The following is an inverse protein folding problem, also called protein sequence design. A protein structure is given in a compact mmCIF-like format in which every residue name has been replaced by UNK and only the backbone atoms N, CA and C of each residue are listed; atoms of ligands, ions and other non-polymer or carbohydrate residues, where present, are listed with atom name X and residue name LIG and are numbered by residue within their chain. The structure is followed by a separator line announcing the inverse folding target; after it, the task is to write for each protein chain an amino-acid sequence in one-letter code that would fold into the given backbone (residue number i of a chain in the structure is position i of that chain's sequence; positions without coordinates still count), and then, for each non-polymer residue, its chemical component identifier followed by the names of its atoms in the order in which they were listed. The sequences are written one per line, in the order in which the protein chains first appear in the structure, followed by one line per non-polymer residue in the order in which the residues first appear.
data_IF_434848463392
#
_entry.id   IF_434848463392
#
_cell.length_a   1.000
_cell.length_b   1.000
_cell.length_c   1.000
_cell.angle_alpha   90.00
_cell.angle_beta   90.00
_cell.angle_gamma   90.00
#
_symmetry.space_group_name_H-M   'P 1'
#
loop_
_entity.id
_entity.type
_entity.pdbx_description
1 polymer ?
#
# COMPACT_ATOMS: atom_id res chain seq x y z
N UNK A 1 18.01 -14.68 2.26
CA UNK A 1 18.82 -13.33 0.91
C UNK A 1 19.07 -11.98 1.53
N UNK A 2 19.97 -11.33 1.37
CA UNK A 2 20.60 -10.45 1.69
C UNK A 2 19.59 -9.04 1.47
N UNK A 3 19.43 -8.02 1.81
CA UNK A 3 18.88 -6.94 1.36
C UNK A 3 19.54 -6.10 0.00
N UNK A 4 20.53 -6.52 0.03
CA UNK A 4 21.54 -5.99 -1.34
C UNK A 4 20.77 -7.09 -2.87
N UNK A 5 20.79 -8.10 -2.17
CA UNK A 5 20.27 -8.99 -3.10
C UNK A 5 19.21 -8.64 -3.58
N UNK A 6 18.05 -8.96 -2.73
CA UNK A 6 16.75 -8.35 -2.72
C UNK A 6 16.89 -6.91 -3.89
N UNK A 7 17.44 -5.91 -3.29
CA UNK A 7 17.11 -5.10 -4.20
C UNK A 7 17.73 -5.19 -5.76
N UNK A 8 18.77 -5.57 -5.61
CA UNK A 8 19.67 -6.04 -6.97
C UNK A 8 18.26 -7.44 -7.75
N UNK A 9 17.66 -8.18 -7.29
CA UNK A 9 16.37 -8.66 -8.02
C UNK A 9 15.38 -7.22 -8.46
N UNK A 10 14.90 -6.40 -7.80
CA UNK A 10 14.15 -5.28 -8.22
C UNK A 10 14.55 -4.49 -9.28
N UNK A 11 15.59 -4.38 -9.24
CA UNK A 11 16.34 -3.75 -10.25
C UNK A 11 16.05 -3.92 -11.58
N UNK A 12 16.96 -5.78 -11.36
CA UNK A 12 16.88 -6.54 -12.49
C UNK A 12 15.09 -6.72 -13.20
N UNK A 13 14.03 -6.40 -12.69
CA UNK A 13 13.07 -7.02 -13.03
C UNK A 13 12.27 -5.41 -13.40
N UNK A 14 11.91 -4.21 -12.43
CA UNK A 14 11.94 -3.29 -12.87
C UNK A 14 12.79 -2.13 -13.03
N UNK A 15 13.54 -2.67 -13.59
CA UNK A 15 14.86 -1.24 -14.94
C UNK A 15 14.22 -1.15 -15.82
N UNK A 16 14.45 0.32 -15.88
CA UNK A 16 14.03 1.21 -16.84
C UNK A 16 12.10 1.74 -16.39
N UNK A 17 11.68 0.89 -15.63
CA UNK A 17 10.19 1.79 -15.09
C UNK A 17 10.71 3.02 -14.62
N UNK A 18 9.81 3.97 -14.43
CA UNK A 18 9.55 4.87 -13.93
C UNK A 18 9.20 4.86 -12.79
N UNK A 19 10.25 5.69 -11.37
CA UNK A 19 9.98 5.94 -10.49
C UNK A 19 8.94 7.01 -10.08
N UNK A 20 7.62 6.87 -9.88
CA UNK A 20 6.66 7.78 -9.80
C UNK A 20 6.48 8.39 -8.12
N UNK A 21 7.64 8.39 -7.55
CA UNK A 21 7.87 9.04 -6.04
C UNK A 21 8.97 9.01 -5.66
N UNK A 22 9.53 9.63 -5.21
CA UNK A 22 11.04 9.18 -4.19
C UNK A 22 10.55 8.00 -3.09
N UNK A 23 11.47 7.34 -3.22
CA UNK A 23 12.45 6.05 -2.49
C UNK A 23 11.83 6.40 -1.14
N UNK A 24 10.98 5.84 -0.22
CA UNK A 24 11.03 6.01 0.97
C UNK A 24 11.38 4.93 1.68
N UNK A 25 12.64 5.49 2.62
CA UNK A 25 13.49 3.93 3.26
C UNK A 25 13.81 4.81 4.67
N UNK A 26 13.42 3.83 5.73
CA UNK A 26 13.47 4.08 7.02
C UNK A 26 14.74 3.92 7.37
N UNK A 27 15.46 3.64 6.99
CA UNK A 27 16.74 3.87 7.96
C UNK A 27 17.80 5.23 7.32
N UNK A 28 16.97 5.57 6.63
CA UNK A 28 18.06 7.02 5.67
C UNK A 28 16.78 8.72 5.99
N UNK A 29 15.81 8.24 7.08
CA UNK A 29 15.09 9.43 7.68
C UNK A 29 15.33 9.60 9.00
N UNK A 30 15.66 10.58 9.59
CA UNK A 30 16.12 10.61 10.88
C UNK A 30 15.09 10.67 11.84
N UNK A 31 13.49 11.26 11.55
CA UNK A 31 12.46 10.90 12.16
C UNK A 31 12.32 9.50 12.35
N UNK A 32 12.78 8.59 11.76
CA UNK A 32 12.46 7.19 12.51
C UNK A 32 13.46 6.07 12.95
N UNK A 33 14.81 6.86 13.30
CA UNK A 33 15.94 6.34 14.40
C UNK A 33 15.37 5.48 15.52
N UNK A 34 14.60 6.49 16.58
CA UNK A 34 14.09 6.13 17.42
C UNK A 34 13.05 4.87 17.51
N UNK A 35 12.53 4.67 16.40
CA UNK A 35 11.19 4.19 16.10
C UNK A 35 11.65 2.90 17.08
N UNK A 36 10.42 1.99 17.77
CA UNK A 36 10.64 1.10 18.62
C UNK A 36 10.12 -0.29 17.37
N UNK A 37 10.80 -0.40 16.18
CA UNK A 37 10.59 -1.53 15.75
C UNK A 37 11.94 -2.61 15.19
N UNK A 38 11.54 -3.80 15.15
CA UNK A 38 12.55 -4.95 14.83
C UNK A 38 13.02 -4.89 13.62
N UNK A 39 12.77 -3.57 12.29
CA UNK A 39 12.67 -3.98 11.49
C UNK A 39 12.69 -2.74 10.54
N UNK A 40 13.80 -2.51 9.15
CA UNK A 40 13.51 -1.68 8.86
C UNK A 40 13.07 -1.54 7.25
N UNK A 41 11.83 -0.67 7.34
CA UNK A 41 11.06 -0.48 6.12
C UNK A 41 11.52 0.54 4.80
N UNK A 42 11.28 -0.24 3.78
CA UNK A 42 11.46 0.62 2.71
C UNK A 42 10.24 0.66 1.56
N UNK A 43 9.78 1.66 0.70
CA UNK A 43 8.71 1.62 -0.64
C UNK A 43 9.61 2.04 -1.45
N UNK A 44 8.87 1.68 -2.75
CA UNK A 44 9.23 1.99 -3.76
C UNK A 44 7.72 2.34 -4.58
N UNK A 45 7.64 3.00 -5.74
CA UNK A 45 6.86 3.17 -6.67
C UNK A 45 6.78 3.25 -8.14
N UNK A 46 6.43 2.40 -8.81
CA UNK A 46 6.92 2.09 -10.32
C UNK A 46 5.76 2.40 -11.08
N UNK A 47 5.95 3.25 -11.98
CA UNK A 47 4.72 3.60 -12.75
C UNK A 47 4.95 3.24 -14.03
N UNK A 48 3.72 2.37 -15.13
CA UNK A 48 3.65 2.23 -16.33
C UNK A 48 1.80 2.56 -16.68
N UNK A 49 2.14 3.35 -17.51
CA UNK A 49 0.46 3.12 -18.69
C UNK A 49 -0.56 3.87 -17.23
N UNK A 50 -1.22 3.13 -17.07
CA UNK A 50 -2.55 3.56 -16.23
C UNK A 50 -2.46 2.67 -14.93
N UNK A 51 -1.59 2.15 -14.58
CA UNK A 51 -0.87 1.35 -13.57
C UNK A 51 0.16 1.64 -12.70
N UNK A 52 0.44 1.12 -11.26
CA UNK A 52 1.29 1.54 -10.81
C UNK A 52 1.44 0.02 -9.89
N UNK A 53 3.16 -0.04 -9.56
CA UNK A 53 3.27 -1.04 -9.06
C UNK A 53 4.08 -0.44 -7.03
N UNK A 54 3.54 -0.74 -6.28
CA UNK A 54 3.86 -0.67 -5.06
C UNK A 54 4.56 -1.53 -4.45
N UNK A 55 5.94 -1.61 -4.13
CA UNK A 55 7.25 -2.41 -3.22
C UNK A 55 7.25 -1.58 -2.10
N UNK A 56 7.29 -2.83 -1.11
CA UNK A 56 7.28 -2.94 0.18
C UNK A 56 8.61 -3.71 0.58
N UNK A 57 9.31 -4.04 0.92
CA UNK A 57 10.68 -4.51 1.79
C UNK A 57 11.07 -4.26 3.10
N UNK A 58 10.78 -5.37 3.89
CA UNK A 58 11.30 -5.25 4.82
C UNK A 58 12.50 -5.93 5.18
N UNK A 59 13.86 -5.36 6.46
CA UNK A 59 15.09 -6.17 6.69
C UNK A 59 15.12 -6.12 7.97
N UNK A 60 15.89 -6.66 8.50
CA UNK A 60 16.28 -6.92 10.16
C UNK A 60 17.11 -5.50 10.26
N UNK A 61 17.07 -4.99 11.77
CA UNK A 61 16.94 -3.91 12.11
C UNK A 61 18.45 -4.06 12.73
N UNK A 62 19.37 -3.98 11.38
CA UNK A 62 20.93 -3.34 12.36
C UNK A 62 21.29 -2.02 11.53
N UNK A 63 22.54 -1.78 12.30
CA UNK A 63 22.99 -0.49 12.43
C UNK A 63 23.30 0.07 10.55
N UNK A 64 22.72 1.04 10.70
CA UNK A 64 22.54 1.83 9.11
C UNK A 64 23.62 1.25 8.06
N UNK A 65 25.38 1.27 8.91
CA UNK A 65 26.43 1.15 8.33
C UNK A 65 26.25 -0.74 7.78
N UNK A 66 25.80 -1.32 8.52
CA UNK A 66 25.78 -2.79 8.17
C UNK A 66 24.40 -2.92 7.28
N UNK A 67 23.68 -2.41 7.14
CA UNK A 67 22.02 -2.36 6.42
C UNK A 67 22.60 -3.52 5.20
N UNK A 68 23.15 -3.12 4.36
CA UNK A 68 24.02 -3.68 3.18
C UNK A 68 23.68 -5.08 2.77
N UNK A 69 23.75 -5.53 4.44
CA UNK A 69 24.54 -7.25 4.61
C UNK A 69 23.16 -7.48 5.23
N UNK A 70 21.90 -7.13 5.93
CA UNK A 70 20.84 -7.55 6.44
C UNK A 70 20.35 -8.39 5.66
N UNK A 71 19.62 -9.22 5.94
CA UNK A 71 18.56 -10.20 5.99
C UNK A 71 17.61 -9.42 5.43
N UNK A 72 17.05 -9.46 4.13
CA UNK A 72 15.72 -9.42 3.63
C UNK A 72 14.72 -10.12 4.16
N UNK A 73 13.55 -9.94 4.43
CA UNK A 73 12.80 -10.90 5.07
C UNK A 73 11.11 -10.91 4.09
N UNK A 74 10.61 -9.60 4.02
CA UNK A 74 9.60 -9.67 2.96
C UNK A 74 9.88 -8.40 1.88
N UNK A 75 9.74 -9.23 0.82
CA UNK A 75 9.81 -8.39 -0.40
C UNK A 75 7.98 -8.61 -1.04
N UNK A 76 7.17 -7.62 -1.21
CA UNK A 76 5.86 -7.32 -1.23
C UNK A 76 5.50 -6.36 -2.63
N UNK A 77 5.00 -7.03 -3.66
CA UNK A 77 4.80 -5.56 -4.60
C UNK A 77 3.04 -5.52 -4.41
N UNK A 78 2.57 -4.63 -4.78
CA UNK A 78 1.04 -4.19 -4.94
C UNK A 78 1.50 -3.97 -6.19
N UNK A 79 0.42 -4.48 -6.79
CA UNK A 79 -0.14 -4.14 -8.38
C UNK A 79 -1.06 -3.28 -8.93
N UNK A 80 -1.45 -1.90 -8.72
CA UNK A 80 -3.31 -0.91 -8.45
C UNK A 80 -3.26 -1.01 -9.84
N UNK A 81 -4.19 -0.53 -10.65
CA UNK A 81 -5.14 -0.19 -11.28
C UNK A 81 -4.50 -0.91 -12.94
N UNK A 82 -4.65 -0.64 -13.75
CA UNK A 82 -4.96 -1.18 -15.03
C UNK A 82 -2.82 -1.48 -15.20
N UNK A 83 -2.19 -2.74 -14.45
CA UNK A 83 -0.93 -2.81 -14.25
C UNK A 83 -0.56 -3.96 -14.92
N UNK A 84 -0.75 -4.39 -16.44
CA UNK A 84 -0.26 -5.18 -17.10
C UNK A 84 0.99 -5.56 -17.35
N UNK A 85 1.78 -4.61 -17.81
CA UNK A 85 3.33 -4.42 -17.98
C UNK A 85 3.93 -4.49 -16.66
N UNK A 86 3.32 -3.84 -15.48
CA UNK A 86 4.02 -4.23 -14.12
C UNK A 86 3.91 -5.48 -13.50
N UNK A 87 2.68 -6.40 -13.88
CA UNK A 87 2.40 -7.81 -13.72
C UNK A 87 3.53 -8.79 -14.12
N UNK A 88 4.39 -8.56 -15.49
CA UNK A 88 4.62 -9.37 -16.33
C UNK A 88 6.46 -9.08 -15.85
N UNK A 89 6.78 -7.84 -15.55
CA UNK A 89 7.75 -7.74 -14.59
C UNK A 89 7.80 -7.98 -12.81
N UNK A 90 6.74 -7.97 -12.07
CA UNK A 90 6.34 -8.46 -11.10
C UNK A 90 6.54 -10.21 -11.37
N UNK A 91 6.32 -10.96 -12.09
CA UNK A 91 6.48 -12.18 -11.88
C UNK A 91 7.80 -12.72 -12.19
N UNK A 92 8.31 -11.53 -12.35
CA UNK A 92 10.23 -11.81 -12.82
C UNK A 92 10.84 -12.18 -11.17
N UNK A 93 10.32 -11.66 -10.34
CA UNK A 93 10.64 -11.58 -9.04
C UNK A 93 10.28 -13.03 -8.18
N UNK A 94 8.99 -13.85 -9.15
CA UNK A 94 8.68 -15.11 -8.36
C UNK A 94 9.74 -16.19 -9.04
N UNK A 95 10.71 -16.28 -10.23
CA UNK A 95 11.77 -16.65 -10.82
C UNK A 95 12.38 -17.93 -9.69
N UNK A 96 12.58 -18.65 -9.66
CA UNK A 96 13.81 -19.43 -8.68
C UNK A 96 13.26 -19.62 -7.73
N UNK A 97 11.97 -19.19 -7.02
CA UNK A 97 11.64 -19.03 -5.90
C UNK A 97 11.22 -20.35 -5.40
N UNK A 98 11.11 -21.20 -4.08
CA UNK A 98 10.14 -22.35 -3.86
C UNK A 98 9.01 -21.60 -3.73
N UNK A 99 7.90 -22.78 -3.70
CA UNK A 99 6.32 -22.37 -3.72
C UNK A 99 6.09 -22.14 -1.78
N UNK A 100 5.70 -21.68 -1.67
CA UNK A 100 6.26 -20.74 0.02
C UNK A 100 5.04 -21.89 0.89
N UNK A 101 5.85 -23.11 1.70
CA UNK A 101 4.63 -23.81 2.28
C UNK A 101 3.50 -23.17 3.38
N UNK A 102 3.87 -22.32 4.60
CA UNK A 102 3.07 -21.95 5.24
C UNK A 102 2.15 -20.71 4.40
N UNK A 103 1.66 -20.34 3.67
CA UNK A 103 0.50 -19.62 2.91
C UNK A 103 -0.19 -20.36 2.08
N UNK A 104 -0.14 -21.17 1.56
CA UNK A 104 -1.16 -21.97 0.80
C UNK A 104 -2.78 -22.03 2.06
N UNK A 105 -2.87 -21.95 3.58
CA UNK A 105 -4.10 -21.38 4.20
C UNK A 105 -4.54 -19.99 4.08
N UNK A 106 -3.97 -19.00 3.49
CA UNK A 106 -4.37 -17.64 3.55
C UNK A 106 -4.93 -17.33 1.66
N UNK A 107 -4.41 -17.93 1.22
CA UNK A 107 -4.57 -17.96 -0.53
C UNK A 107 -5.57 -17.41 -0.70
N UNK A 108 -7.39 -18.68 -0.09
CA UNK A 108 -8.37 -18.24 -0.45
C UNK A 108 -9.28 -17.01 0.77
N UNK A 109 -8.93 -16.34 1.01
CA UNK A 109 -9.77 -14.85 1.92
C UNK A 109 -10.77 -14.62 0.41
N UNK A 110 -11.68 -14.23 0.89
CA UNK A 110 -12.88 -14.22 -0.33
C UNK A 110 -12.38 -12.50 -0.22
N UNK A 111 -11.46 -11.49 -0.10
CA UNK A 111 -11.29 -10.29 -0.31
C UNK A 111 -10.70 -9.78 -1.61
N UNK A 112 -11.04 -11.25 -3.28
CA UNK A 112 -11.05 -10.93 -4.34
C UNK A 112 -9.54 -10.26 -4.91
N UNK A 113 -8.08 -10.48 -3.89
CA UNK A 113 -6.94 -10.36 -4.15
C UNK A 113 -6.38 -11.88 -4.24
N UNK A 114 -5.90 -11.96 -6.03
CA UNK A 114 -4.99 -12.79 -6.91
C UNK A 114 -3.52 -12.57 -6.10
N UNK A 115 -2.82 -13.75 -5.35
CA UNK A 115 -1.65 -13.38 -4.64
C UNK A 115 -0.83 -14.55 -4.98
N UNK A 116 0.32 -14.23 -5.59
CA UNK A 116 1.31 -15.29 -5.75
C UNK A 116 2.85 -15.46 -5.04
N UNK A 117 3.43 -15.94 -4.33
CA UNK A 117 4.12 -16.03 -3.11
C UNK A 117 5.05 -17.21 -3.21
N UNK A 118 6.37 -16.94 -3.36
CA UNK A 118 7.30 -17.35 -3.26
C UNK A 118 8.63 -17.81 -2.28
N UNK A 119 9.47 -18.34 -1.64
CA UNK A 119 10.40 -18.10 -0.30
C UNK A 119 12.02 -18.60 -1.38
N UNK A 120 12.46 -17.50 -0.45
CA UNK A 120 14.11 -17.62 -1.20
C UNK A 120 14.97 -17.57 0.72
N UNK A 121 15.15 -18.77 0.79
CA UNK A 121 15.47 -19.24 2.14
C UNK A 121 14.53 -18.61 2.83
N UNK A 122 14.96 -17.70 4.29
CA UNK A 122 13.23 -17.01 5.11
C UNK A 122 13.06 -15.85 4.30
N UNK A 123 13.51 -15.58 3.29
CA UNK A 123 12.75 -14.26 2.32
C UNK A 123 11.40 -14.62 2.03
N UNK A 124 10.46 -14.01 2.17
CA UNK A 124 9.22 -14.19 1.41
C UNK A 124 8.65 -13.30 0.12
N UNK A 125 8.72 -13.79 -0.92
CA UNK A 125 8.47 -12.83 -1.80
C UNK A 125 6.93 -13.08 -2.70
N UNK A 126 6.15 -11.43 -2.24
CA UNK A 126 4.83 -11.52 -3.00
C UNK A 126 4.43 -10.90 -3.99
N UNK A 127 3.97 -11.28 -4.78
CA UNK A 127 2.84 -10.30 -5.70
C UNK A 127 1.57 -10.32 -5.29
N UNK A 128 0.83 -9.13 -5.35
CA UNK A 128 -0.53 -9.15 -5.21
C UNK A 128 -0.78 -8.10 -6.25
N UNK A 129 -2.29 -8.94 -6.73
CA UNK A 129 -2.48 -8.22 -7.69
C UNK A 129 -4.13 -7.63 -7.00
N UNK A 130 -3.97 -6.24 -7.28
CA UNK A 130 -5.20 -5.44 -6.86
C UNK A 130 -6.09 -5.48 -7.76
N UNK A 131 -7.37 -6.39 -8.01
CA UNK A 131 -7.62 -6.17 -9.12
C UNK A 131 -7.75 -4.84 -10.23
N UNK A 132 -7.44 -5.56 -11.09
CA UNK A 132 -8.08 -4.19 -12.80
C UNK A 132 -9.42 -3.58 -11.99
N UNK A 133 -9.85 -2.49 -12.04
CA UNK A 133 -10.93 -2.40 -12.08
C UNK A 133 -12.06 -2.64 -13.45
N UNK A 134 -12.96 -3.81 -13.17
CA UNK A 134 -13.77 -4.13 -14.03
C UNK A 134 -15.00 -3.70 -13.02
N UNK A 135 -16.28 -3.47 -13.79
CA UNK A 135 -17.20 -2.62 -13.37
C UNK A 135 -17.76 -3.90 -11.93
N UNK A 136 -17.63 -3.60 -10.94
CA UNK A 136 -17.91 -4.43 -9.14
C UNK A 136 -19.33 -4.11 -9.38
N UNK A 137 -19.98 -4.60 -8.76
CA UNK A 137 -21.73 -4.67 -8.54
C UNK A 137 -21.56 -3.70 -7.46
N UNK A 138 -22.98 -2.29 -7.48
CA UNK A 138 -22.88 -1.36 -7.02
C UNK A 138 -23.76 -1.77 -5.98
N UNK A 139 -23.31 -1.84 -4.30
CA UNK A 139 -24.13 -1.68 -3.22
C UNK A 139 -25.63 -1.48 -3.28
N UNK A 140 -26.48 -1.99 -2.94
CA UNK A 140 -27.47 -1.58 -2.66
C UNK A 140 -27.85 -0.19 -2.47
N UNK A 141 -28.98 0.78 -2.48
CA UNK A 141 -29.24 1.90 -1.95
C UNK A 141 -29.17 2.08 -0.91
N UNK A 142 -29.71 1.27 -0.18
CA UNK A 142 -30.26 0.86 1.53
C UNK A 142 -28.94 0.68 2.10
N UNK A 143 -28.30 0.01 1.47
CA UNK A 143 -26.92 -0.39 2.45
C UNK A 143 -25.97 0.36 2.09
N UNK A 144 -25.79 1.05 1.19
CA UNK A 144 -24.89 2.20 0.55
C UNK A 144 -25.13 3.30 1.66
N UNK A 145 -26.29 3.29 1.81
CA UNK A 145 -26.78 4.78 2.53
C UNK A 145 -26.72 4.38 4.15
N UNK A 146 -27.02 3.27 4.73
CA UNK A 146 -26.51 2.74 6.26
C UNK A 146 -25.26 3.17 6.57
N UNK A 147 -24.40 2.74 5.68
CA UNK A 147 -22.58 2.66 5.87
C UNK A 147 -22.08 4.26 5.61
N UNK A 148 -22.87 4.98 4.99
CA UNK A 148 -22.47 6.07 4.07
C UNK A 148 -22.93 7.42 5.66
N UNK A 149 -23.97 6.80 6.53
CA UNK A 149 -24.68 7.28 7.73
C UNK A 149 -23.78 7.24 8.45
N UNK A 150 -23.33 6.08 8.85
CA UNK A 150 -22.32 5.63 10.12
C UNK A 150 -21.01 6.41 10.03
N UNK A 151 -20.65 7.18 8.53
CA UNK A 151 -19.39 7.86 8.52
C UNK A 151 -19.82 9.39 9.01
N UNK A 152 -21.26 9.99 9.15
CA UNK A 152 -21.67 10.99 9.71
C UNK A 152 -22.20 11.17 10.90
N UNK A 153 -22.59 9.89 11.35
CA UNK A 153 -23.31 9.80 12.91
C UNK A 153 -21.94 10.55 13.61
N UNK A 154 -22.09 11.21 14.68
CA UNK A 154 -21.00 11.59 15.60
C UNK A 154 -20.75 10.55 16.65
N UNK A 155 -22.18 9.69 16.67
CA UNK A 155 -22.25 9.01 18.02
C UNK A 155 -21.43 7.23 17.59
N UNK A 156 -21.53 7.07 16.12
CA UNK A 156 -20.51 5.79 15.96
C UNK A 156 -19.11 5.91 16.25
N UNK A 157 -18.70 4.82 16.54
CA UNK A 157 -17.56 4.57 17.01
C UNK A 157 -16.56 4.61 16.14
N UNK A 158 -15.07 4.82 16.24
CA UNK A 158 -13.86 4.73 15.66
C UNK A 158 -13.54 3.53 14.76
N UNK A 159 -14.12 1.84 15.37
CA UNK A 159 -14.47 0.99 14.56
C UNK A 159 -15.55 0.18 13.84
N UNK A 160 -16.97 1.49 14.47
CA UNK A 160 -18.05 1.26 13.64
C UNK A 160 -17.97 1.84 11.93
N UNK A 161 -16.82 2.97 12.00
CA UNK A 161 -16.72 3.97 11.35
C UNK A 161 -15.50 3.21 9.99
N UNK A 162 -14.52 2.42 10.74
CA UNK A 162 -13.49 1.94 9.88
C UNK A 162 -13.88 0.50 9.26
N UNK A 163 -14.86 -0.02 9.82
CA UNK A 163 -15.86 -1.29 8.88
C UNK A 163 -16.61 -0.44 8.30
N UNK A 164 -17.44 1.00 8.15
CA UNK A 164 -18.13 1.12 7.19
C UNK A 164 -17.12 1.58 6.28
N UNK A 165 -16.15 2.34 6.25
CA UNK A 165 -15.05 2.62 5.29
C UNK A 165 -14.71 0.98 4.40
N UNK A 166 -14.20 0.17 5.23
CA UNK A 166 -14.15 -1.20 4.23
C UNK A 166 -15.11 -1.66 3.24
N UNK A 167 -16.10 -1.66 4.47
CA UNK A 167 -17.50 -2.31 3.38
C UNK A 167 -17.63 -1.45 2.14
N UNK A 168 -18.10 -0.05 2.28
CA UNK A 168 -17.71 0.86 0.83
C UNK A 168 -16.61 0.57 0.07
N UNK A 169 -15.51 0.59 0.43
CA UNK A 169 -14.68 0.22 -0.58
C UNK A 169 -15.08 -0.95 -1.18
N UNK A 170 -15.96 -2.39 -1.01
CA UNK A 170 -15.80 -3.25 -1.51
C UNK A 170 -16.44 -2.68 -3.62
N UNK A 171 -17.60 -1.48 -3.27
CA UNK A 171 -18.04 -1.00 -4.78
C UNK A 171 -17.11 -0.43 -5.74
N UNK A 172 -16.45 0.45 -4.90
CA UNK A 172 -15.35 1.61 -5.72
C UNK A 172 -15.89 2.12 -6.89
N UNK A 173 -16.44 2.85 -6.48
CA UNK A 173 -17.98 3.83 -7.13
C UNK A 173 -17.47 5.76 -6.65
N UNK A 174 -18.02 6.62 -7.87
CA UNK A 174 -17.57 8.03 -7.39
C UNK A 174 -18.95 8.27 -6.16
N UNK A 175 -19.92 7.77 -5.68
CA UNK A 175 -20.29 7.95 -4.49
C UNK A 175 -19.56 7.47 -3.13
N UNK A 176 -19.29 6.58 -3.29
CA UNK A 176 -17.91 5.96 -2.39
C UNK A 176 -16.54 7.36 -2.00
N UNK A 177 -16.15 7.70 -3.24
CA UNK A 177 -15.35 8.40 -3.04
C UNK A 177 -15.86 9.65 -2.33
N UNK A 178 -17.42 10.28 -2.45
CA UNK A 178 -17.49 11.62 -1.96
C UNK A 178 -18.41 10.87 -0.61
N UNK A 179 -18.67 9.73 0.00
CA UNK A 179 -18.95 9.50 1.43
C UNK A 179 -17.47 9.52 1.91
N UNK A 180 -16.26 9.19 1.38
CA UNK A 180 -15.30 9.44 1.97
C UNK A 180 -14.33 10.98 2.36
N UNK A 181 -14.36 11.02 1.31
CA UNK A 181 -13.74 13.16 1.05
C UNK A 181 -15.03 13.47 2.13
N UNK A 182 -15.99 13.13 2.48
CA UNK A 182 -17.14 14.29 3.36
C UNK A 182 -16.69 13.21 4.65
N UNK A 183 -16.16 12.22 5.02
CA UNK A 183 -15.31 11.77 6.24
C UNK A 183 -14.27 12.27 6.21
N UNK A 184 -13.58 12.84 5.84
CA UNK A 184 -12.04 12.84 5.68
C UNK A 184 -12.41 14.64 6.14
N UNK A 185 -13.65 15.71 5.59
CA UNK A 185 -13.84 16.81 5.99
C UNK A 185 -14.13 17.69 7.45
N UNK A 186 -14.47 16.28 8.07
CA UNK A 186 -14.92 16.38 9.50
C UNK A 186 -13.97 16.29 10.25
N UNK A 187 -12.83 14.67 9.70
CA UNK A 187 -12.01 14.19 10.93
C UNK A 187 -11.42 13.42 9.87
N UNK A 188 -9.91 12.96 10.77
CA UNK A 188 -8.87 11.93 9.83
C UNK A 188 -9.26 10.56 10.08
N UNK A 189 -9.31 9.88 9.11
CA UNK A 189 -9.53 8.55 8.73
C UNK A 189 -8.16 7.72 8.18
N UNK A 190 -7.36 7.38 8.72
CA UNK A 190 -6.83 6.44 8.08
C UNK A 190 -6.82 5.59 7.02
N UNK A 191 -8.10 4.85 6.66
CA UNK A 191 -8.85 3.81 6.22
C UNK A 191 -9.25 5.16 5.07
N UNK A 192 -10.03 5.66 5.35
CA UNK A 192 -10.19 6.33 3.70
C UNK A 192 -9.13 7.09 2.95
N UNK A 193 -8.06 7.36 3.94
CA UNK A 193 -6.74 7.80 3.10
C UNK A 193 -6.31 7.00 2.37
N UNK A 194 -6.03 5.67 3.12
CA UNK A 194 -5.43 4.31 2.09
C UNK A 194 -6.37 3.67 1.35
N UNK A 195 -7.81 3.79 1.32
CA UNK A 195 -8.37 3.29 0.30
C UNK A 195 -8.22 4.41 -1.00
N UNK A 196 -8.41 5.85 -0.60
CA UNK A 196 -8.15 7.01 -1.79
C UNK A 196 -7.10 6.88 -2.82
N UNK A 197 -6.29 6.68 -1.62
CA UNK A 197 -4.40 6.37 -2.42
C UNK A 197 -4.39 5.40 -3.20
N UNK A 198 -4.91 4.22 -2.59
CA UNK A 198 -5.32 2.72 -3.57
C UNK A 198 -5.74 3.32 -4.74
N UNK A 199 -6.72 3.91 -4.89
CA UNK A 199 -7.52 4.30 -5.69
C UNK A 199 -6.61 5.38 -6.95
N UNK A 200 -6.05 6.22 -6.44
CA UNK A 200 -5.26 7.80 -6.82
C UNK A 200 -6.16 8.36 -7.20
N UNK A 201 -7.23 8.95 -6.13
CA UNK A 201 -7.80 9.74 -5.94
C UNK A 201 -7.58 11.08 -5.30
N UNK A 202 -6.93 11.93 -6.23
CA UNK A 202 -6.07 13.18 -5.95
C UNK A 202 -6.85 14.06 -5.37
N UNK A 203 -8.01 14.09 -5.18
CA UNK A 203 -8.78 15.24 -3.99
C UNK A 203 -8.26 14.49 -2.43
N UNK A 204 -8.16 13.21 -2.52
CA UNK A 204 -7.59 12.83 -0.71
C UNK A 204 -6.27 13.80 -0.54
N UNK A 205 -5.39 14.10 -1.37
CA UNK A 205 -3.95 14.78 -1.58
C UNK A 205 -4.13 16.12 0.01
N UNK A 206 -5.43 16.88 0.05
CA UNK A 206 -5.49 17.52 0.70
C UNK A 206 -5.78 17.14 2.39
N UNK A 207 -7.00 16.43 2.53
CA UNK A 207 -6.99 15.98 4.01
C UNK A 207 -5.77 15.41 4.43
N UNK A 208 -5.35 14.35 3.37
CA UNK A 208 -3.73 13.62 3.86
C UNK A 208 -2.34 14.68 4.04
N UNK A 209 -2.11 15.68 3.58
CA UNK A 209 -1.42 16.51 3.78
C UNK A 209 -1.73 17.26 5.38
N UNK A 210 -2.97 17.74 5.46
CA UNK A 210 -3.98 17.96 6.54
C UNK A 210 -3.22 16.73 7.88
N UNK A 211 -3.62 15.90 7.41
CA UNK A 211 -2.94 14.97 8.43
C UNK A 211 -1.58 14.12 9.14
N UNK A 212 -0.60 14.22 8.09
CA UNK A 212 0.59 14.48 7.75
C UNK A 212 1.18 15.38 9.06
N UNK A 213 0.87 16.87 8.87
CA UNK A 213 0.88 17.94 9.48
C UNK A 213 0.53 17.72 11.22
N UNK A 214 -0.62 16.76 11.22
CA UNK A 214 -0.96 16.89 12.26
C UNK A 214 -0.55 15.68 12.89
N UNK A 215 0.26 15.08 12.66
CA UNK A 215 0.99 13.89 13.51
C UNK A 215 1.68 14.18 14.52
N UNK A 216 1.72 13.62 15.27
CA UNK A 216 2.97 14.09 16.95
C UNK A 216 4.08 13.01 16.48
N UNK A 217 4.73 14.45 17.20
CA UNK A 217 6.47 13.95 16.80
C UNK A 217 6.81 12.39 17.53
N UNK A 218 5.96 12.22 18.43
CA UNK A 218 5.61 10.55 18.93
C UNK A 218 5.49 9.73 18.53
N UNK A 219 4.83 9.97 17.62
CA UNK A 219 4.21 9.03 16.55
C UNK A 219 4.81 8.42 15.21
N UNK A 220 5.74 7.49 14.73
CA UNK A 220 6.75 7.45 14.00
C UNK A 220 6.02 6.57 13.09
N UNK A 221 4.70 5.55 13.26
CA UNK A 221 3.86 4.67 12.80
C UNK A 221 2.91 5.53 11.82
N UNK A 222 2.42 6.22 12.42
CA UNK A 222 1.77 7.20 11.69
C UNK A 222 2.37 7.96 10.61
N UNK A 223 3.01 8.47 11.12
CA UNK A 223 4.13 9.02 10.62
C UNK A 223 4.42 8.07 8.90
N UNK A 224 5.65 7.57 9.23
CA UNK A 224 5.46 6.51 8.19
C UNK A 224 4.47 6.18 7.23
N UNK A 225 3.40 5.73 8.19
CA UNK A 225 2.08 5.14 6.96
C UNK A 225 1.81 6.19 6.26
N UNK A 226 1.15 7.77 6.75
CA UNK A 226 1.02 8.32 6.07
C UNK A 226 1.52 8.99 5.01
N UNK A 227 3.09 9.41 4.86
CA UNK A 227 4.83 9.22 4.31
C UNK A 227 3.94 8.76 3.49
N UNK A 228 4.20 7.30 3.16
CA UNK A 228 4.12 6.37 2.20
C UNK A 228 2.49 6.29 1.43
N UNK A 229 1.61 6.71 2.07
CA UNK A 229 0.27 6.92 1.18
C UNK A 229 0.50 8.97 0.70
N UNK A 230 1.07 9.40 1.17
CA UNK A 230 0.96 10.80 0.21
C UNK A 230 2.36 10.51 -0.81
N UNK A 231 3.30 9.76 -0.91
CA UNK A 231 4.05 9.55 -2.17
C UNK A 231 3.34 8.35 -2.98
N UNK A 232 2.44 7.44 -2.57
CA UNK A 232 1.72 6.81 -3.57
C UNK A 232 0.73 7.80 -3.89
N UNK A 233 -0.32 8.81 -3.88
CA UNK A 233 -0.58 9.46 -4.76
C UNK A 233 0.35 10.52 -5.23
N UNK A 234 1.35 10.82 -4.73
CA UNK A 234 2.67 11.28 -5.58
C UNK A 234 2.61 10.64 -7.25
N UNK A 235 2.65 9.55 -6.72
CA UNK A 235 3.19 8.26 -8.13
C UNK A 235 2.05 8.38 -8.42
N UNK A 236 0.83 8.53 -8.18
CA UNK A 236 -0.50 7.88 -9.05
C UNK A 236 -0.49 9.86 -10.19
N UNK A 237 0.07 10.81 -9.79
CA UNK A 237 -0.04 11.46 -10.68
C UNK A 237 0.99 11.58 -11.77
N UNK A 238 2.05 10.34 -12.18
CA UNK A 238 2.73 10.01 -13.27
C UNK A 238 2.19 9.04 -13.85
N UNK A 239 1.23 8.58 -13.46
CA UNK A 239 0.75 7.29 -14.39
C UNK A 239 -0.55 8.41 -15.23
N UNK A 240 0.01 8.17 -16.79
CA UNK A 240 -0.87 8.46 -17.93
C UNK A 240 -2.55 7.91 -17.20
N UNK A 241 -3.31 9.32 -17.88
CA UNK A 241 -5.27 8.66 -17.54
C UNK A 241 -5.36 8.53 -18.95
#
# INVERSE_FOLDING_TARGET
MKLTEAQALLERCFGGVTEGAPRLVEAEDARFVERPSAVWLEYRWYVSQRGLAEVFLKSERVPVAARADAEATVLRVHLLGAADGLAERAAGLLVGGRPAPERLMGLFDDDGLRRECVAFGRTSVTVEHWDTPGPRKLLEEARFHALAERLRDTASTPEERHESVQRLADERSPRVVEALLGLLSRQPSLMALRVLSEWGEARARAPLKAALDAVRPDNPADLWTLTALDRRLEAWAHVER
#
